data_IF_208014119479
#
_entry.id   IF_208014119479
#
_cell.length_a   1.000
_cell.length_b   1.000
_cell.length_c   1.000
_cell.angle_alpha   90.00
_cell.angle_beta   90.00
_cell.angle_gamma   90.00
#
_symmetry.space_group_name_H-M   'P 1'
#
loop_
_entity.id
_entity.type
_entity.pdbx_description
1 polymer ?
#
# COMPACT_ATOMS: atom_id res chain seq x y z
N UNK A 1 -13.62 7.16 1.40
CA UNK A 1 -13.86 5.78 2.30
C UNK A 1 -13.12 5.24 2.07
N UNK A 2 -13.67 4.33 3.65
CA UNK A 2 -12.71 3.10 3.61
C UNK A 2 -13.58 1.94 3.53
N UNK A 3 -12.85 0.98 2.92
CA UNK A 3 -13.62 -0.43 2.98
C UNK A 3 -14.01 -1.18 4.02
N UNK A 4 -13.27 -0.95 5.14
CA UNK A 4 -13.67 -1.40 6.45
C UNK A 4 -13.13 -0.71 7.78
N UNK A 5 -13.55 -0.67 8.72
CA UNK A 5 -13.37 -0.13 9.86
C UNK A 5 -12.77 -0.58 11.03
N UNK A 6 -12.83 -1.78 10.95
CA UNK A 6 -11.84 -2.60 11.77
C UNK A 6 -10.98 -3.62 10.97
N UNK A 7 -10.96 -4.54 11.93
CA UNK A 7 -10.54 -5.96 11.79
C UNK A 7 -10.54 -6.93 11.14
N UNK A 8 -12.40 -6.76 11.33
CA UNK A 8 -13.50 -7.72 10.76
C UNK A 8 -13.40 -8.00 9.27
N UNK A 9 -13.69 -9.27 9.02
CA UNK A 9 -14.02 -9.50 7.31
C UNK A 9 -15.21 -9.20 6.95
N UNK A 10 -15.54 -8.68 5.82
CA UNK A 10 -16.72 -8.19 4.73
C UNK A 10 -17.54 -9.66 4.04
N UNK A 11 -16.60 -10.81 4.71
CA UNK A 11 -17.56 -11.72 4.33
C UNK A 11 -16.77 -12.98 5.13
N UNK A 12 -17.75 -14.29 4.77
CA UNK A 12 -16.67 -15.62 5.88
C UNK A 12 -15.38 -16.03 5.21
N UNK A 13 -15.20 -15.83 3.74
CA UNK A 13 -13.94 -15.80 3.49
C UNK A 13 -13.27 -15.18 3.58
N UNK A 14 -11.17 -15.42 3.38
CA UNK A 14 -10.79 -14.18 2.96
C UNK A 14 -10.96 -13.86 1.48
N UNK A 15 -10.94 -14.62 0.92
CA UNK A 15 -11.15 -14.61 -0.39
C UNK A 15 -12.67 -13.98 -1.16
N UNK A 16 -13.61 -14.07 0.01
CA UNK A 16 -14.62 -13.24 -0.15
C UNK A 16 -14.20 -11.90 0.43
N UNK A 17 -13.47 -11.36 1.14
CA UNK A 17 -13.12 -10.56 1.78
C UNK A 17 -12.76 -9.62 0.92
N UNK A 18 -11.71 -10.27 0.32
CA UNK A 18 -11.19 -9.17 -1.22
C UNK A 18 -11.88 -9.15 -2.21
N UNK A 19 -13.15 -9.61 -2.16
CA UNK A 19 -13.94 -9.86 -3.24
C UNK A 19 -14.59 -8.45 -2.95
N UNK A 20 -15.32 -8.21 -1.85
CA UNK A 20 -15.87 -7.71 -1.15
C UNK A 20 -15.56 -6.15 -1.10
N UNK A 21 -14.05 -5.82 -0.76
CA UNK A 21 -13.22 -4.92 -1.02
C UNK A 21 -13.23 -4.45 -2.50
N UNK A 22 -12.70 -5.18 -3.50
CA UNK A 22 -12.58 -4.85 -5.09
C UNK A 22 -14.32 -4.01 -5.60
N UNK A 23 -15.29 -5.21 -4.87
CA UNK A 23 -16.61 -4.22 -5.17
C UNK A 23 -16.79 -2.56 -4.93
N UNK A 24 -16.56 -2.87 -3.81
CA UNK A 24 -16.82 -1.28 -2.72
C UNK A 24 -15.80 -0.80 -3.49
N UNK A 25 -14.54 -0.88 -4.02
CA UNK A 25 -13.40 0.12 -4.59
C UNK A 25 -14.00 0.27 -6.09
N UNK A 26 -14.73 -0.70 -7.11
CA UNK A 26 -15.23 -0.47 -8.47
C UNK A 26 -16.64 0.47 -8.28
N UNK A 27 -17.43 0.19 -7.46
CA UNK A 27 -18.68 0.89 -7.40
C UNK A 27 -18.01 2.15 -6.75
N UNK A 28 -17.09 2.67 -6.47
CA UNK A 28 -17.28 3.97 -5.77
C UNK A 28 -16.56 4.64 -6.65
N UNK A 29 -17.06 6.11 -6.43
CA UNK A 29 -16.76 7.53 -7.34
C UNK A 29 -15.54 7.78 -7.28
N UNK A 30 -14.42 7.12 -6.47
CA UNK A 30 -12.81 7.23 -6.53
C UNK A 30 -11.83 7.19 -7.68
N UNK A 31 -11.06 8.09 -7.76
CA UNK A 31 -9.40 8.34 -8.59
C UNK A 31 -8.31 7.46 -8.04
N UNK A 32 -8.55 7.30 -6.91
CA UNK A 32 -6.99 6.57 -6.60
C UNK A 32 -7.64 5.73 -5.69
N UNK A 33 -7.59 4.14 -5.33
CA UNK A 33 -7.52 3.41 -4.43
C UNK A 33 -5.93 3.29 -3.76
N UNK A 34 -5.96 3.70 -2.47
CA UNK A 34 -4.56 2.58 -1.69
C UNK A 34 -5.12 1.92 -0.48
N UNK A 35 -4.23 0.80 -0.97
CA UNK A 35 -4.40 -0.37 0.34
C UNK A 35 -3.10 -0.39 1.24
N UNK A 36 -3.34 -0.33 2.37
CA UNK A 36 -1.57 -0.24 3.73
C UNK A 36 -1.53 -1.49 3.99
N UNK A 37 -0.43 -2.29 4.14
CA UNK A 37 -0.08 -3.44 4.22
C UNK A 37 1.11 -3.05 4.96
N UNK A 38 1.63 -4.42 5.70
CA UNK A 38 2.62 -4.74 6.50
C UNK A 38 3.28 -6.22 5.69
N UNK A 39 4.53 -6.28 5.46
CA UNK A 39 4.91 -7.39 4.72
C UNK A 39 5.56 -8.39 5.18
N UNK A 40 5.88 -9.34 4.96
CA UNK A 40 6.82 -10.80 5.98
C UNK A 40 7.33 -11.48 4.76
N UNK A 41 8.67 -11.90 5.24
CA UNK A 41 9.55 -12.94 4.16
C UNK A 41 9.83 -13.77 4.71
N UNK A 42 10.49 -15.07 3.62
CA UNK A 42 11.19 -16.10 4.97
C UNK A 42 12.70 -15.49 5.30
N UNK A 43 13.22 -14.08 4.39
CA UNK A 43 14.63 -13.93 4.72
C UNK A 43 15.01 -12.71 6.15
N UNK A 44 14.97 -12.70 7.18
CA UNK A 44 14.94 -11.75 8.24
C UNK A 44 15.83 -10.70 8.03
N UNK A 45 16.68 -10.91 6.96
CA UNK A 45 17.09 -9.16 6.60
C UNK A 45 16.51 -8.32 5.75
N UNK A 46 15.96 -9.26 5.48
CA UNK A 46 14.84 -7.91 4.17
C UNK A 46 13.74 -7.42 4.93
N UNK A 47 14.37 -5.77 4.29
CA UNK A 47 13.81 -4.50 5.22
C UNK A 47 13.41 -3.40 3.97
N UNK A 48 12.80 -2.40 4.27
CA UNK A 48 12.31 -1.17 3.40
C UNK A 48 10.98 -1.01 2.93
N UNK A 49 9.97 -0.29 3.19
CA UNK A 49 8.82 0.05 2.55
C UNK A 49 8.94 0.40 1.04
N UNK A 50 7.81 -0.49 0.41
CA UNK A 50 7.80 -0.45 -1.03
C UNK A 50 6.27 -0.53 -1.56
N UNK A 51 6.45 0.18 -2.55
CA UNK A 51 4.98 0.57 -3.48
C UNK A 51 4.87 -0.56 -4.55
N UNK A 52 3.24 -1.31 -4.60
CA UNK A 52 2.97 -1.97 -5.93
C UNK A 52 2.01 -1.53 -6.76
N UNK A 53 2.56 -1.29 -7.85
CA UNK A 53 0.84 -1.19 -8.94
C UNK A 53 0.91 -2.34 -9.90
N UNK A 54 -0.50 -2.50 -10.50
CA UNK A 54 -0.58 -3.60 -11.49
C UNK A 54 0.45 -2.79 -13.04
N UNK A 55 0.87 -3.74 -13.65
CA UNK A 55 1.88 -4.18 -14.16
C UNK A 55 1.77 -2.79 -15.38
N UNK A 56 0.08 -2.96 -15.88
CA UNK A 56 -0.13 -2.30 -17.19
C UNK A 56 -0.73 -0.67 -16.89
N UNK A 57 -1.16 -0.53 -15.65
CA UNK A 57 -1.57 0.69 -15.17
C UNK A 57 -0.74 1.66 -15.09
N UNK A 58 -0.81 2.67 -15.83
CA UNK A 58 0.17 3.79 -16.14
C UNK A 58 -0.28 5.08 -14.82
N UNK A 59 -1.43 4.96 -14.87
CA UNK A 59 -1.77 5.99 -13.33
C UNK A 59 -1.44 5.17 -11.90
N UNK A 60 -1.66 3.63 -11.94
CA UNK A 60 -0.97 3.15 -11.06
C UNK A 60 0.09 3.55 -10.43
N UNK A 61 1.42 3.11 -11.65
CA UNK A 61 2.85 3.49 -12.00
C UNK A 61 2.84 5.06 -11.09
N UNK A 62 2.51 6.14 -11.83
CA UNK A 62 2.56 7.27 -11.67
C UNK A 62 2.11 7.48 -10.05
N UNK A 63 1.08 7.41 -9.28
CA UNK A 63 1.01 7.27 -7.70
C UNK A 63 1.75 6.44 -7.04
N UNK A 64 2.11 5.06 -7.75
CA UNK A 64 3.60 4.56 -7.11
C UNK A 64 4.66 4.84 -6.87
N UNK A 65 4.99 5.41 -8.20
CA UNK A 65 6.37 6.31 -7.86
C UNK A 65 6.49 7.76 -6.95
N UNK A 66 5.37 8.23 -7.01
CA UNK A 66 5.05 9.41 -5.81
C UNK A 66 5.15 8.80 -4.76
N UNK A 67 3.81 7.96 -4.12
CA UNK A 67 3.97 7.71 -2.80
C UNK A 67 5.42 6.58 -2.32
N UNK A 68 6.43 5.82 -3.44
CA UNK A 68 7.57 5.39 -3.25
C UNK A 68 8.46 6.89 -2.51
N UNK A 69 8.38 7.81 -3.34
CA UNK A 69 9.42 8.70 -3.41
C UNK A 69 9.05 9.48 -1.60
N UNK A 70 8.03 9.56 -1.37
CA UNK A 70 7.41 10.04 -0.17
C UNK A 70 7.71 9.52 1.09
N UNK A 71 7.89 7.67 1.22
CA UNK A 71 8.40 7.06 1.78
C UNK A 71 9.76 7.12 1.84
N UNK A 72 10.59 7.42 0.97
CA UNK A 72 12.15 7.04 0.95
C UNK A 72 12.34 8.46 1.65
N UNK A 73 11.77 9.88 1.46
CA UNK A 73 11.80 10.88 2.63
C UNK A 73 12.03 10.55 4.06
N UNK A 74 10.96 9.76 4.27
CA UNK A 74 10.84 8.74 5.98
C UNK A 74 12.01 7.93 6.14
N UNK A 75 12.25 7.07 5.08
CA UNK A 75 13.73 6.36 5.50
C UNK A 75 14.60 6.49 4.24
N UNK A 76 15.39 7.60 4.19
CA UNK A 76 16.42 7.93 3.26
C UNK A 76 17.42 6.57 3.20
N UNK A 77 17.24 5.61 3.49
CA UNK A 77 18.64 4.36 3.61
C UNK A 77 17.89 3.24 2.99
N UNK A 78 16.29 3.40 2.89
CA UNK A 78 15.60 2.30 1.92
C UNK A 78 16.20 2.62 0.47
N UNK A 79 16.36 1.18 -0.07
CA UNK A 79 16.75 1.00 -1.63
C UNK A 79 15.75 0.82 -2.54
N UNK A 80 14.92 0.21 -1.57
CA UNK A 80 13.56 -0.19 -2.59
C UNK A 80 13.20 0.96 -3.39
N UNK A 81 12.34 0.39 -4.80
CA UNK A 81 11.92 1.34 -5.68
C UNK A 81 10.10 0.96 -5.54
N UNK A 82 9.27 1.54 -6.53
CA UNK A 82 7.92 1.06 -6.48
C UNK A 82 8.32 -0.15 -7.69
N UNK A 83 7.49 -0.64 -7.60
CA UNK A 83 7.13 -2.73 -7.85
C UNK A 83 6.29 -2.67 -8.90
N UNK A 84 6.18 -3.07 -10.02
CA UNK A 84 5.11 -3.96 -10.96
C UNK A 84 4.63 -4.88 -10.18
N UNK A 85 3.44 -5.45 -10.17
CA UNK A 85 2.44 -6.87 -9.71
C UNK A 85 1.10 -7.39 -10.88
N UNK A 86 1.20 -8.44 -11.25
CA UNK A 86 0.00 -8.98 -11.76
C UNK A 86 -0.28 -9.79 -11.37
N UNK A 87 -0.33 -9.99 -9.73
CA UNK A 87 -0.61 -11.40 -9.18
C UNK A 87 -1.57 -11.29 -7.90
N UNK A 88 -1.50 -9.92 -7.08
CA UNK A 88 -2.35 -9.71 -6.25
C UNK A 88 -3.57 -8.98 -7.14
N UNK A 89 -4.96 -10.05 -6.10
CA UNK A 89 -5.81 -9.89 -6.65
C UNK A 89 -6.74 -8.21 -6.11
N UNK A 90 -5.96 -7.75 -5.28
CA UNK A 90 -6.74 -6.19 -5.13
C UNK A 90 -6.11 -5.39 -6.53
N UNK A 91 -4.85 -5.62 -7.04
CA UNK A 91 -4.64 -4.93 -8.44
C UNK A 91 -5.15 -5.22 -9.61
N UNK A 92 -5.27 -6.45 -9.86
CA UNK A 92 -5.92 -7.21 -10.75
C UNK A 92 -7.06 -7.53 -11.18
N UNK A 93 -8.12 -7.14 -10.06
CA UNK A 93 -9.32 -6.54 -10.42
C UNK A 93 -10.36 -5.39 -10.05
N UNK A 94 -8.93 -4.53 -9.47
CA UNK A 94 -9.91 -3.10 -9.48
C UNK A 94 -9.55 -2.51 -10.61
N UNK A 95 -10.69 -1.61 -11.10
CA UNK A 95 -10.54 -0.98 -12.08
C UNK A 95 -10.36 0.27 -11.93
N UNK A 96 -9.84 1.14 -11.36
CA UNK A 96 -9.73 2.53 -10.90
C UNK A 96 -7.80 2.14 -10.63
N UNK A 97 -7.17 3.14 -10.92
CA UNK A 97 -6.04 3.48 -10.40
C UNK A 97 -5.50 2.59 -9.25
N UNK A 98 -4.81 2.11 -8.46
CA UNK A 98 -4.44 1.31 -7.39
C UNK A 98 -2.79 0.87 -7.06
N UNK A 99 -3.14 1.31 -5.89
CA UNK A 99 -1.20 1.02 -5.09
C UNK A 99 -1.51 0.25 -3.89
N UNK A 100 -0.74 -0.72 -3.74
CA UNK A 100 -0.50 -1.25 -2.13
C UNK A 100 0.89 -0.62 -1.83
N UNK A 101 0.72 -0.37 -0.74
CA UNK A 101 1.56 0.07 -0.03
C UNK A 101 1.96 -0.88 1.44
N UNK A 102 3.23 -1.40 0.72
CA UNK A 102 3.63 -2.32 1.89
C UNK A 102 4.71 -0.91 2.96
N UNK A 103 4.28 -0.99 4.12
CA UNK A 103 4.90 -0.27 5.20
C UNK A 103 6.28 -0.58 5.44
N UNK A 104 6.72 -1.94 5.21
CA UNK A 104 7.82 -2.59 5.64
C UNK A 104 7.73 -4.37 6.60
N UNK A 105 8.61 -4.45 7.08
CA UNK A 105 8.01 -6.28 7.23
C UNK A 105 8.88 -6.35 8.16
N UNK A 106 7.61 -6.69 8.98
CA UNK A 106 7.18 -7.50 9.98
C UNK A 106 8.34 -8.56 10.24
N UNK A 107 8.91 -9.09 9.58
CA UNK A 107 9.98 -10.54 9.54
C UNK A 107 11.67 -10.05 9.95
N UNK A 108 11.63 -8.39 10.09
CA UNK A 108 12.80 -7.76 9.94
C UNK A 108 12.74 -7.40 11.32
N UNK A 109 13.26 -7.85 12.47
CA UNK A 109 12.89 -7.04 14.04
C UNK A 109 13.29 -5.40 14.06
N UNK A 110 14.48 -4.84 13.31
CA UNK A 110 14.10 -3.67 13.55
C UNK A 110 13.13 -2.83 13.13
N UNK A 111 12.81 -3.47 11.56
CA UNK A 111 11.25 -2.63 11.54
C UNK A 111 10.15 -3.13 11.60
N UNK A 112 10.02 -4.58 12.44
CA UNK A 112 8.83 -4.48 13.31
C UNK A 112 8.71 -3.94 14.23
N UNK A 113 10.25 -3.55 15.27
CA UNK A 113 10.07 -2.64 16.31
C UNK A 113 9.60 -0.85 16.31
N UNK A 114 9.92 -0.46 14.56
CA UNK A 114 9.68 0.52 14.19
C UNK A 114 7.88 0.23 13.58
N UNK A 115 7.79 -0.17 13.13
CA UNK A 115 6.06 -0.30 12.77
C UNK A 115 4.86 -0.48 14.44
N UNK A 116 5.58 -1.14 14.92
CA UNK A 116 4.86 -0.94 16.29
C UNK A 116 5.01 0.27 17.15
N UNK A 117 5.88 1.27 17.06
CA UNK A 117 5.74 2.62 17.38
C UNK A 117 4.70 3.78 16.72
N UNK A 118 3.79 4.24 17.39
CA UNK A 118 3.41 5.27 16.72
C UNK A 118 3.87 6.65 16.34
N UNK A 119 4.82 6.95 16.53
CA UNK A 119 5.45 8.09 16.29
C UNK A 119 5.48 7.97 14.63
N UNK A 120 6.59 6.41 14.21
CA UNK A 120 6.95 5.92 13.20
C UNK A 120 5.38 6.04 12.48
N UNK A 121 4.42 5.30 12.74
CA UNK A 121 2.88 5.23 12.07
C UNK A 121 2.58 6.15 11.49
N UNK A 122 2.84 7.28 12.82
CA UNK A 122 2.27 9.06 12.17
C UNK A 122 3.28 9.19 11.00
N UNK A 123 4.42 9.28 10.57
CA UNK A 123 5.46 9.35 9.41
C UNK A 123 5.17 8.64 8.52
N UNK A 124 4.77 7.39 8.46
CA UNK A 124 4.34 6.75 7.32
C UNK A 124 2.95 7.32 7.07
N UNK A 125 2.31 7.49 8.27
CA UNK A 125 1.00 8.38 7.39
C UNK A 125 0.97 9.65 6.77
N UNK A 126 2.00 10.14 7.30
CA UNK A 126 1.44 11.59 6.61
C UNK A 126 2.86 11.42 5.09
N UNK A 127 3.17 10.31 5.26
CA UNK A 127 3.87 10.43 4.02
C UNK A 127 2.66 10.15 2.91
N UNK A 128 2.09 9.04 2.93
CA UNK A 128 1.09 8.55 2.33
C UNK A 128 0.48 9.80 1.79
N UNK A 129 -0.32 10.60 3.04
CA UNK A 129 -1.19 11.38 2.63
C UNK A 129 -0.73 12.86 1.74
N UNK A 130 0.93 13.09 1.98
CA UNK A 130 1.34 13.93 0.68
C UNK A 130 1.94 13.23 -0.17
N UNK A 131 1.97 12.18 -0.52
CA UNK A 131 1.94 11.45 -1.50
C UNK A 131 0.24 11.18 -2.53
N UNK A 132 -0.90 11.32 -1.92
CA UNK A 132 -1.70 11.44 -2.36
C UNK A 132 -2.53 12.77 -2.80
N UNK A 133 -2.04 13.63 -2.46
CA UNK A 133 -1.82 14.83 -2.04
C UNK A 133 -1.37 15.27 -3.78
N UNK A 134 0.04 14.83 -4.00
CA UNK A 134 1.11 15.28 -4.51
C UNK A 134 0.33 14.58 -6.11
N UNK A 135 -0.26 13.42 -6.16
CA UNK A 135 -1.00 12.83 -7.15
C UNK A 135 -1.78 13.40 -7.53
N UNK A 136 -2.90 14.12 -7.07
CA UNK A 136 -4.04 14.86 -7.41
C UNK A 136 -3.68 16.44 -7.95
N UNK A 137 -2.70 17.02 -7.28
CA UNK A 137 -2.31 18.02 -7.50
C UNK A 137 -1.18 18.29 -9.12
N UNK A 138 -0.98 17.12 -9.60
CA UNK A 138 -0.14 16.60 -10.50
C UNK A 138 -0.74 17.57 -12.47
#
# INVERSE_FOLDING_TARGET
>A
IMTRKDDGWLAETRIGDLKERVRIMNESDADLAVSIHQNSYHEENVSGAQVFYYTTSEEGKTAAEILQNALLEVDPENKKREKSNNTYYILKKTEIPTVIVECGFLSNYAEAEKLSDEAYQEKIAQAVVKGIKSFFLK
#
